data_IF_821084919259
#
_entry.id   IF_821084919259
#
_cell.length_a   1.000
_cell.length_b   1.000
_cell.length_c   1.000
_cell.angle_alpha   90.00
_cell.angle_beta   90.00
_cell.angle_gamma   90.00
#
_symmetry.space_group_name_H-M   'P 1'
#
loop_
_entity.id
_entity.type
_entity.pdbx_description
1 polymer ?
#
# COMPACT_ATOMS: atom_id res chain seq x y z
N UNK A 1 51.58 6.71 12.58
CA UNK A 1 50.36 5.45 12.68
C UNK A 1 49.20 6.11 13.39
N UNK A 2 49.01 6.68 14.43
CA UNK A 2 47.64 7.49 14.88
C UNK A 2 47.03 7.96 13.54
N UNK A 3 47.64 8.67 12.93
CA UNK A 3 47.08 9.54 11.78
C UNK A 3 46.70 8.33 10.76
N UNK A 4 46.82 7.18 10.43
CA UNK A 4 46.42 6.19 9.27
C UNK A 4 45.57 5.49 10.01
N UNK A 5 45.22 5.48 11.28
CA UNK A 5 43.91 4.50 12.49
C UNK A 5 42.71 5.09 11.95
N UNK A 6 42.93 7.17 12.38
CA UNK A 6 41.90 7.82 12.21
C UNK A 6 41.52 8.03 11.09
N UNK A 7 41.96 8.44 9.77
CA UNK A 7 41.57 8.16 8.86
C UNK A 7 40.95 6.61 7.96
N UNK A 8 41.19 5.99 8.66
CA UNK A 8 40.76 4.58 8.36
C UNK A 8 39.38 4.22 9.24
N UNK A 9 39.11 4.58 10.03
CA UNK A 9 37.92 5.15 10.99
C UNK A 9 37.08 6.05 10.10
N UNK A 10 37.50 6.97 9.62
CA UNK A 10 36.73 8.17 9.10
C UNK A 10 36.24 7.39 7.91
N UNK A 11 36.98 6.51 7.08
CA UNK A 11 36.22 6.01 5.50
C UNK A 11 35.74 4.90 6.29
N UNK A 12 35.59 4.17 7.07
CA UNK A 12 34.67 3.08 7.82
C UNK A 12 33.14 4.03 7.94
N UNK A 13 33.44 4.90 9.05
CA UNK A 13 32.12 5.60 9.35
C UNK A 13 31.59 6.29 7.36
N UNK A 14 32.15 6.68 7.17
CA UNK A 14 31.63 7.18 5.81
C UNK A 14 30.92 6.22 4.79
N UNK A 15 31.42 4.61 4.59
CA UNK A 15 30.98 3.67 4.39
C UNK A 15 29.70 2.93 4.83
N UNK A 16 30.08 3.51 6.21
CA UNK A 16 28.85 2.67 6.75
C UNK A 16 27.48 4.03 6.59
N UNK A 17 27.95 5.13 6.58
CA UNK A 17 26.86 6.37 6.30
C UNK A 17 26.28 6.01 4.78
N UNK A 18 27.05 5.98 4.23
CA UNK A 18 27.33 5.71 2.54
C UNK A 18 25.68 4.64 2.61
N UNK A 19 26.32 3.37 2.92
CA UNK A 19 25.78 2.07 2.73
C UNK A 19 24.23 2.40 3.65
N UNK A 20 24.07 2.72 4.55
CA UNK A 20 23.07 3.84 5.30
C UNK A 20 22.07 4.60 4.32
N UNK A 21 22.91 5.44 3.71
CA UNK A 21 22.14 6.51 2.59
C UNK A 21 21.87 5.23 1.38
N UNK A 22 22.43 4.14 0.95
CA UNK A 22 22.13 3.23 -0.06
C UNK A 22 21.01 2.63 0.45
N UNK A 23 20.47 2.10 1.28
CA UNK A 23 19.63 1.89 1.88
C UNK A 23 18.16 1.77 0.96
N UNK A 24 17.81 1.25 -0.30
CA UNK A 24 16.33 2.00 -0.89
C UNK A 24 15.19 1.36 -0.10
N UNK A 25 15.00 2.72 -0.27
CA UNK A 25 13.23 3.29 0.96
C UNK A 25 13.01 1.70 0.38
N UNK A 26 12.00 1.57 1.75
CA UNK A 26 10.80 0.23 1.04
C UNK A 26 10.07 0.53 0.17
N UNK A 27 10.18 -0.45 -0.88
CA UNK A 27 9.02 -0.37 -2.36
C UNK A 27 7.24 -0.17 -2.02
N UNK A 28 7.50 0.03 -0.57
CA UNK A 28 5.83 -0.24 0.08
C UNK A 28 5.76 0.79 0.96
N UNK A 29 4.77 1.70 0.37
CA UNK A 29 4.71 3.19 1.41
C UNK A 29 3.12 2.80 2.05
N UNK A 30 2.78 3.38 3.09
CA UNK A 30 1.31 3.24 3.75
C UNK A 30 1.23 4.67 3.51
N UNK A 31 -0.04 4.93 2.53
CA UNK A 31 -0.84 6.13 2.78
C UNK A 31 -2.50 6.25 2.95
N UNK A 32 -3.11 7.30 3.66
CA UNK A 32 -4.33 7.31 3.56
C UNK A 32 -4.61 8.09 2.51
N UNK A 33 -6.15 7.09 2.05
CA UNK A 33 -6.74 7.16 0.76
C UNK A 33 -8.25 7.23 1.17
N UNK A 34 -9.14 7.89 0.40
CA UNK A 34 -10.32 7.93 0.66
C UNK A 34 -11.13 7.08 1.31
N UNK A 35 -10.96 5.20 1.14
CA UNK A 35 -11.60 4.73 1.38
C UNK A 35 -11.50 4.38 2.88
N UNK A 36 -10.16 4.05 3.04
CA UNK A 36 -9.23 3.36 3.94
C UNK A 36 -7.34 3.79 3.94
N UNK A 37 -6.38 3.30 4.73
CA UNK A 37 -5.43 3.16 4.71
C UNK A 37 -4.89 1.93 4.32
N UNK A 38 -3.81 2.35 2.94
CA UNK A 38 -3.69 1.14 1.99
C UNK A 38 -2.16 1.10 2.04
N UNK A 39 -1.60 0.05 1.80
CA UNK A 39 -0.03 -0.13 1.31
C UNK A 39 0.16 -0.09 -0.27
N UNK A 40 0.63 0.64 -0.61
CA UNK A 40 1.16 1.32 -2.23
C UNK A 40 2.56 0.65 -2.51
N UNK A 41 2.19 -0.24 -3.67
CA UNK A 41 3.75 -0.64 -4.02
C UNK A 41 4.20 0.34 -4.84
N UNK A 42 5.67 0.38 -4.84
CA UNK A 42 6.54 1.12 -6.08
C UNK A 42 6.25 1.01 -7.11
N UNK A 43 6.18 -1.08 -7.55
CA UNK A 43 5.98 -1.86 -8.30
C UNK A 43 4.61 -2.04 -9.32
N UNK A 44 3.54 -1.53 -8.42
CA UNK A 44 1.96 -1.44 -8.95
C UNK A 44 1.93 -0.19 -9.59
N UNK A 45 2.08 -0.13 -10.85
CA UNK A 45 2.20 0.95 -11.94
C UNK A 45 0.76 1.15 -12.59
N UNK A 46 -0.30 0.22 -12.09
CA UNK A 46 -1.81 0.80 -11.86
C UNK A 46 -2.12 1.50 -10.78
N UNK A 47 -2.83 0.28 -10.43
CA UNK A 47 -4.04 0.69 -8.76
C UNK A 47 -2.87 1.11 -7.58
N UNK A 48 -1.85 1.25 -7.42
CA UNK A 48 -1.07 1.58 -6.27
C UNK A 48 -0.43 3.15 -6.80
N UNK A 49 -0.26 3.61 -8.18
CA UNK A 49 -0.28 4.61 -8.59
C UNK A 49 -1.26 5.39 -8.76
N UNK A 50 -2.32 5.28 -9.03
CA UNK A 50 -3.67 5.75 -9.04
C UNK A 50 -3.99 6.38 -7.74
N UNK A 51 -3.90 5.11 -6.50
CA UNK A 51 -4.24 5.52 -5.53
C UNK A 51 -3.28 6.26 -4.90
N UNK A 52 -2.06 6.52 -4.98
CA UNK A 52 -0.91 7.30 -4.89
C UNK A 52 -1.26 8.95 -5.86
N UNK A 53 -1.60 9.12 -6.55
CA UNK A 53 -2.08 10.66 -7.40
C UNK A 53 -2.88 11.38 -6.63
N UNK A 54 -4.28 10.57 -6.80
CA UNK A 54 -5.71 10.78 -6.93
C UNK A 54 -6.21 10.11 -5.51
N UNK A 55 -5.44 9.29 -4.54
CA UNK A 55 -6.09 8.58 -3.37
C UNK A 55 -7.40 7.81 -3.73
N UNK A 56 -7.48 7.15 -4.97
CA UNK A 56 -8.92 6.48 -5.68
C UNK A 56 -8.51 6.01 -6.34
N UNK A 57 -9.21 4.94 -6.69
CA UNK A 57 -8.94 3.97 -7.96
C UNK A 57 -10.51 3.19 -8.55
N UNK A 58 -10.53 3.68 -9.56
CA UNK A 58 -12.17 3.09 -10.30
C UNK A 58 -13.09 3.63 -9.71
N UNK A 59 -13.60 4.59 -8.74
CA UNK A 59 -14.63 5.33 -8.35
C UNK A 59 -15.94 5.18 -8.62
N UNK A 60 -15.94 5.17 -9.96
CA UNK A 60 -17.01 5.29 -10.83
C UNK A 60 -17.57 3.19 -10.57
N UNK A 61 -17.15 2.73 -10.96
CA UNK A 61 -17.15 1.31 -10.86
C UNK A 61 -17.43 0.78 -9.25
N UNK A 62 -16.66 1.51 -7.98
CA UNK A 62 -16.88 1.39 -6.70
C UNK A 62 -18.21 2.00 -6.33
N UNK A 63 -18.87 2.99 -6.61
CA UNK A 63 -19.80 3.35 -6.56
C UNK A 63 -21.08 2.76 -7.00
N UNK A 64 -21.13 2.14 -8.74
CA UNK A 64 -22.09 0.99 -8.97
C UNK A 64 -22.27 -0.31 -7.99
N UNK A 65 -21.42 -0.90 -7.46
CA UNK A 65 -21.27 -1.69 -6.50
C UNK A 65 -21.57 -1.57 -5.26
N UNK A 66 -21.35 -0.21 -4.75
CA UNK A 66 -22.00 -0.19 -3.86
C UNK A 66 -23.22 0.60 -3.31
N UNK A 67 -24.00 0.77 -4.38
CA UNK A 67 -25.85 0.93 -5.12
C UNK A 67 -25.96 -0.25 -4.69
N UNK A 68 -25.54 -1.64 -5.16
CA UNK A 68 -26.22 -3.05 -4.95
C UNK A 68 -26.05 -3.85 -3.82
N UNK A 69 -25.11 -3.49 -2.66
CA UNK A 69 -24.91 -4.30 -2.21
C UNK A 69 -25.38 -3.47 -0.72
N UNK A 70 -26.11 -4.31 -0.18
CA UNK A 70 -26.76 -4.10 1.71
C UNK A 70 -25.96 -4.76 2.85
N UNK A 71 -26.45 -3.71 4.12
CA UNK A 71 -25.74 -4.27 5.08
C UNK A 71 -26.35 -5.69 5.40
N UNK A 72 -25.59 -6.69 5.53
CA UNK A 72 -25.29 -8.55 5.94
C UNK A 72 -25.26 -9.31 4.81
N UNK A 73 -25.00 -8.42 3.67
CA UNK A 73 -24.76 -9.77 1.99
C UNK A 73 -23.42 -9.93 2.37
N UNK A 74 -22.75 -10.79 1.75
CA UNK A 74 -21.63 -11.70 1.71
C UNK A 74 -21.45 -11.32 0.07
N UNK A 75 -20.00 -10.94 0.05
CA UNK A 75 -19.42 -10.65 -0.91
C UNK A 75 -18.02 -11.04 -1.62
N UNK A 76 -17.85 -11.41 -2.75
CA UNK A 76 -16.45 -11.97 -3.18
C UNK A 76 -16.07 -11.20 -4.10
N UNK A 77 -14.71 -10.45 -3.66
CA UNK A 77 -14.01 -9.57 -4.60
C UNK A 77 -12.62 -10.30 -5.10
N UNK A 78 -13.04 -10.48 -6.54
CA UNK A 78 -12.00 -11.40 -7.30
C UNK A 78 -11.15 -10.68 -8.16
N UNK A 79 -9.46 -11.11 -7.67
CA UNK A 79 -8.45 -10.10 -7.75
C UNK A 79 -8.14 -8.70 -6.94
N UNK A 80 -8.83 -8.97 -6.16
CA UNK A 80 -9.05 -7.81 -4.68
C UNK A 80 -7.14 -7.05 -4.86
N UNK A 81 -6.31 -7.72 -5.27
CA UNK A 81 -4.83 -6.20 -5.44
C UNK A 81 -4.71 -5.74 -3.88
N UNK A 82 -4.33 -4.98 -3.87
CA UNK A 82 -3.98 -3.79 -2.29
C UNK A 82 -4.88 -3.89 -1.80
N UNK A 83 -6.55 -4.16 -2.06
CA UNK A 83 -7.80 -3.94 -1.43
C UNK A 83 -8.70 -3.15 -1.60
N UNK A 84 -8.02 -2.07 -3.14
CA UNK A 84 -8.99 -0.69 -3.39
C UNK A 84 -10.77 -1.07 -3.24
N UNK A 85 -11.16 -2.26 -3.79
CA UNK A 85 -12.54 -2.19 -3.70
C UNK A 85 -13.10 -3.05 -1.78
N UNK A 86 -12.06 -3.85 -1.85
CA UNK A 86 -12.65 -4.82 -0.77
C UNK A 86 -12.37 -4.18 0.38
N UNK A 87 -11.78 -3.02 0.75
CA UNK A 87 -12.37 -2.01 2.05
C UNK A 87 -13.70 -1.50 2.36
N UNK A 88 -13.98 -0.72 0.73
CA UNK A 88 -15.24 -0.26 0.92
C UNK A 88 -16.48 -0.86 0.84
N UNK A 89 -16.05 -2.16 0.12
CA UNK A 89 -16.91 -3.30 0.20
C UNK A 89 -17.14 -3.79 1.73
N UNK A 90 -16.47 -4.09 2.38
CA UNK A 90 -16.22 -4.57 3.92
C UNK A 90 -17.41 -3.29 4.95
N UNK A 91 -16.67 -2.23 4.65
CA UNK A 91 -17.68 -1.03 5.19
C UNK A 91 -19.15 -1.38 4.80
N UNK A 92 -19.45 -1.88 3.75
CA UNK A 92 -20.69 -1.26 3.63
C UNK A 92 -21.56 -2.71 3.72
N UNK A 93 -21.05 -3.74 3.31
CA UNK A 93 -21.85 -4.58 4.44
C UNK A 93 -21.72 -5.06 5.35
N UNK A 94 -20.78 -4.29 6.39
CA UNK A 94 -21.26 -3.90 7.70
C UNK A 94 -20.56 -5.14 8.33
N UNK A 95 -21.12 -5.26 9.72
CA UNK A 95 -20.42 -6.21 10.88
C UNK A 95 -21.42 -7.79 10.76
N UNK A 96 -22.17 -7.84 10.16
CA UNK A 96 -22.53 -9.11 9.96
C UNK A 96 -23.15 -9.42 8.53
N UNK A 97 -21.93 -8.71 7.33
CA UNK A 97 -22.05 -9.15 6.64
C UNK A 97 -20.22 -9.83 6.48
N UNK A 98 -20.11 -10.70 5.45
CA UNK A 98 -18.31 -10.55 4.63
C UNK A 98 -18.06 -10.45 3.30
N UNK A 99 -16.74 -10.47 3.19
CA UNK A 99 -16.08 -9.75 2.18
C UNK A 99 -15.15 -10.83 1.78
N UNK A 100 -15.21 -12.21 1.06
CA UNK A 100 -14.01 -12.78 0.74
C UNK A 100 -12.93 -12.16 -0.80
N UNK A 101 -12.09 -12.09 -0.53
CA UNK A 101 -11.43 -11.47 -1.09
C UNK A 101 -10.56 -11.95 -1.78
N UNK A 102 -9.69 -12.41 -2.54
CA UNK A 102 -9.01 -13.42 -3.48
C UNK A 102 -8.17 -12.80 -4.48
N UNK A 103 -6.39 -12.74 -4.32
CA UNK A 103 -5.22 -12.85 -5.58
C UNK A 103 -4.72 -13.44 -5.65
N UNK A 104 -4.29 -13.76 -7.11
CA UNK A 104 -3.42 -14.89 -7.06
C UNK A 104 -2.01 -14.64 -7.39
#
# INVERSE_FOLDING_TARGET
IMNHIVRRQLCFVLFIVCISLFYAESPNKIKQCKHGTFILSDYDVDISEHMRMYGEWAEGELNLFLSLIKPGDIVVDAGANIGAFTVPLAKKVGPNGRVHSFEP
#
